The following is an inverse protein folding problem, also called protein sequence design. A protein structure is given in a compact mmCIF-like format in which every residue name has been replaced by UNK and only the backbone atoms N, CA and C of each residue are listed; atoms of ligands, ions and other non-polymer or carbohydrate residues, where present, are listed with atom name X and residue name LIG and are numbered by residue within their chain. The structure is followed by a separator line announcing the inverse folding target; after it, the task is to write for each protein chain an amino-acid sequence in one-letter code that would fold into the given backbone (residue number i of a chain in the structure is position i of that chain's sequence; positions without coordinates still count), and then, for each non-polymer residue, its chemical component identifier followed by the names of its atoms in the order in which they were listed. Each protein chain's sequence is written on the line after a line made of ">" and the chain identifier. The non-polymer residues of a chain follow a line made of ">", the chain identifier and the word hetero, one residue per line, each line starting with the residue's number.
data_IF_607822893488
#
_entry.id   IF_607822893488
#
_cell.length_a   1.000
_cell.length_b   1.000
_cell.length_c   1.000
_cell.angle_alpha   90.00
_cell.angle_beta   90.00
_cell.angle_gamma   90.00
#
_symmetry.space_group_name_H-M   'P 1'
#
loop_
_entity.id
_entity.type
_entity.pdbx_description
1 polymer ?
#
# COMPACT_ATOMS: atom_id res chain seq x y z
N UNK A 1 29.83 -22.92 -5.72
CA UNK A 1 28.74 -23.19 -7.02
C UNK A 1 27.67 -21.56 -6.25
N UNK A 2 27.74 -20.79 -6.96
CA UNK A 2 26.58 -19.55 -6.66
C UNK A 2 25.16 -20.71 -7.17
N UNK A 3 24.36 -20.53 -5.96
CA UNK A 3 23.18 -21.64 -6.00
C UNK A 3 22.22 -19.74 -7.08
N UNK A 4 21.56 -20.25 -7.60
CA UNK A 4 20.87 -19.48 -8.59
C UNK A 4 19.60 -18.56 -7.87
N UNK A 5 19.79 -17.22 -7.10
CA UNK A 5 18.86 -17.33 -6.32
C UNK A 5 17.49 -16.86 -6.71
N UNK A 6 16.29 -17.63 -6.69
CA UNK A 6 14.46 -17.22 -7.16
C UNK A 6 14.69 -15.91 -7.54
N UNK A 7 14.59 -15.20 -8.56
CA UNK A 7 14.33 -14.28 -8.79
C UNK A 7 13.09 -13.65 -8.16
N UNK A 8 12.42 -12.61 -8.45
CA UNK A 8 11.24 -11.92 -7.94
C UNK A 8 10.25 -12.56 -8.89
N UNK A 9 8.91 -12.65 -8.64
CA UNK A 9 7.97 -13.14 -9.62
C UNK A 9 7.69 -12.61 -10.58
N UNK A 10 7.84 -13.19 -12.04
CA UNK A 10 6.98 -12.44 -13.42
C UNK A 10 5.78 -11.60 -13.07
N UNK A 11 5.04 -11.83 -12.01
CA UNK A 11 3.67 -11.38 -11.74
C UNK A 11 3.61 -10.29 -10.47
N UNK A 12 4.78 -10.11 -10.11
CA UNK A 12 5.10 -9.38 -8.93
C UNK A 12 5.82 -8.04 -9.37
N UNK A 13 5.63 -6.91 -8.91
CA UNK A 13 6.41 -5.52 -9.31
C UNK A 13 7.58 -5.71 -8.26
N UNK A 14 8.91 -5.64 -8.98
CA UNK A 14 10.09 -5.23 -8.24
C UNK A 14 10.44 -4.36 -7.24
N UNK A 15 9.67 -3.18 -6.98
CA UNK A 15 9.57 -2.69 -6.30
C UNK A 15 7.71 -2.44 -5.52
N UNK A 16 7.72 -2.28 -4.46
CA UNK A 16 6.21 -2.24 -3.84
C UNK A 16 5.90 -1.20 -2.82
N UNK A 17 5.55 -0.06 -3.21
CA UNK A 17 5.58 0.98 -2.78
C UNK A 17 4.63 0.38 -1.39
N UNK A 18 4.84 0.52 0.10
CA UNK A 18 4.12 1.15 1.23
C UNK A 18 3.22 2.19 1.08
N UNK A 19 2.79 3.07 1.29
CA UNK A 19 1.92 4.35 2.15
C UNK A 19 1.50 4.21 3.48
N UNK A 20 1.22 4.46 4.11
CA UNK A 20 0.72 5.03 5.41
C UNK A 20 -0.61 6.16 5.44
N UNK A 21 -1.30 5.59 5.98
CA UNK A 21 -2.30 6.60 6.14
C UNK A 21 -3.36 6.08 7.81
N UNK A 22 -4.02 7.48 7.77
CA UNK A 22 -4.78 7.88 8.92
C UNK A 22 -6.01 7.07 9.14
N UNK A 23 -6.41 6.34 7.97
CA UNK A 23 -7.41 5.90 7.56
C UNK A 23 -7.54 4.99 6.40
N UNK A 24 -6.49 4.26 6.65
CA UNK A 24 -6.49 2.46 5.61
C UNK A 24 -7.95 2.66 4.46
N UNK A 25 -8.08 2.11 5.55
CA UNK A 25 -9.64 1.35 4.77
C UNK A 25 -10.25 2.15 4.28
N UNK A 26 -10.86 3.67 4.48
CA UNK A 26 -10.72 5.11 3.03
C UNK A 26 -9.67 4.79 2.18
N UNK A 27 -8.68 4.95 2.27
CA UNK A 27 -7.62 4.90 1.36
C UNK A 27 -8.12 4.06 0.38
N UNK A 28 -8.10 2.27 0.82
CA UNK A 28 -8.64 1.36 0.03
C UNK A 28 -9.68 1.28 -1.03
N UNK A 29 -10.42 1.83 -0.36
CA UNK A 29 -12.05 2.63 -0.84
C UNK A 29 -11.42 3.42 -2.39
N UNK A 30 -10.79 4.83 -2.13
CA UNK A 30 -10.57 5.37 -2.83
C UNK A 30 -10.12 5.05 -3.74
N UNK A 31 -8.72 3.85 -3.80
CA UNK A 31 -8.20 3.62 -4.88
C UNK A 31 -8.83 2.56 -5.48
N UNK A 32 -9.98 1.83 -4.98
CA UNK A 32 -10.72 1.13 -5.57
C UNK A 32 -11.53 1.87 -6.76
N UNK A 33 -12.26 2.62 -6.41
CA UNK A 33 -13.13 3.61 -6.64
C UNK A 33 -12.49 4.38 -8.28
N UNK A 34 -11.02 5.31 -7.74
CA UNK A 34 -10.46 6.26 -8.23
C UNK A 34 -9.65 5.84 -9.82
N UNK A 35 -8.87 4.22 -9.17
CA UNK A 35 -7.36 4.07 -10.29
C UNK A 35 -7.59 2.87 -10.52
N UNK A 36 -9.45 2.18 -10.41
CA UNK A 36 -9.94 0.91 -10.66
C UNK A 36 -9.06 -0.05 -9.79
N UNK A 37 -8.00 0.10 -8.94
CA UNK A 37 -7.04 -0.62 -8.31
C UNK A 37 -7.73 -2.15 -7.93
N UNK A 38 -7.40 -3.08 -7.50
CA UNK A 38 -8.00 -4.45 -6.99
C UNK A 38 -7.14 -4.55 -5.98
N UNK A 39 -7.85 -5.32 -4.79
CA UNK A 39 -7.49 -6.05 -3.89
C UNK A 39 -7.05 -7.19 -3.91
N UNK A 40 -5.70 -7.68 -3.75
CA UNK A 40 -5.38 -9.04 -3.79
C UNK A 40 -5.31 -9.48 -2.03
N UNK A 41 -5.10 -8.54 -1.13
CA UNK A 41 -4.94 -8.82 0.34
C UNK A 41 -5.49 -7.73 1.18
N UNK A 42 -6.16 -8.04 2.30
CA UNK A 42 -6.71 -7.26 3.05
C UNK A 42 -6.86 -7.83 4.59
N UNK A 43 -5.68 -7.11 5.40
CA UNK A 43 -5.57 -7.55 7.00
C UNK A 43 -6.48 -6.83 7.76
N UNK A 44 -7.79 -6.95 8.67
CA UNK A 44 -7.68 -5.92 9.55
C UNK A 44 -7.02 -5.63 11.08
N UNK A 45 -7.07 -4.84 11.49
CA UNK A 45 -6.06 -4.15 12.92
C UNK A 45 -7.01 -4.99 13.81
N UNK A 46 -6.97 -4.87 15.26
CA UNK A 46 -7.23 -4.93 16.73
C UNK A 46 -8.97 -4.52 16.52
N UNK A 47 -9.26 -3.39 15.85
CA UNK A 47 -10.18 -2.63 15.99
C UNK A 47 -11.33 -3.31 15.11
N UNK A 48 -10.89 -4.69 13.96
CA UNK A 48 -11.98 -5.07 13.07
C UNK A 48 -11.43 -4.28 11.68
N UNK A 49 -11.02 -2.94 11.64
CA UNK A 49 -11.12 -2.16 10.53
C UNK A 49 -9.84 -2.50 9.45
N UNK A 50 -10.04 -2.68 8.33
CA UNK A 50 -8.68 -2.83 7.25
C UNK A 50 -7.45 -1.56 7.67
N UNK A 51 -6.31 -2.52 7.86
CA UNK A 51 -5.00 -2.09 8.67
C UNK A 51 -4.11 -2.09 7.46
N UNK A 52 -4.08 -2.81 6.92
CA UNK A 52 -2.79 -3.70 5.85
C UNK A 52 -3.85 -3.71 4.21
N UNK A 53 -3.52 -3.55 3.50
CA UNK A 53 -4.26 -3.97 1.92
C UNK A 53 -3.11 -4.17 1.11
N UNK A 54 -2.68 -5.00 0.26
CA UNK A 54 -1.68 -5.21 -1.34
C UNK A 54 -3.08 -5.37 -2.21
N UNK A 55 -2.74 -4.33 -3.14
CA UNK A 55 -3.48 -3.82 -3.96
C UNK A 55 -2.85 -3.81 -5.75
N UNK A 56 -3.20 -3.77 -6.57
CA UNK A 56 -2.68 -3.79 -8.06
C UNK A 56 -3.44 -2.45 -8.77
N UNK A 57 -3.17 -1.82 -9.42
CA UNK A 57 -3.31 -0.72 -10.53
C UNK A 57 -2.91 -0.99 -11.22
N UNK A 58 -3.50 -1.47 -12.11
CA UNK A 58 -2.57 -2.51 -13.72
C UNK A 58 -1.98 -3.93 -13.37
N UNK A 59 -0.70 -3.57 -13.77
CA UNK A 59 0.19 -4.48 -13.37
C UNK A 59 1.08 -4.19 -12.18
N UNK A 60 1.10 -3.16 -11.78
CA UNK A 60 2.04 -1.96 -10.58
C UNK A 60 1.26 -2.79 -9.31
N UNK A 61 1.71 -2.96 -8.49
CA UNK A 61 1.29 -3.29 -6.87
C UNK A 61 1.85 -2.23 -6.02
N UNK A 62 1.09 -1.92 -4.95
CA UNK A 62 1.44 -0.85 -4.05
C UNK A 62 0.59 -1.33 -2.46
N UNK A 63 1.15 -1.21 -1.55
CA UNK A 63 0.67 -1.38 -0.22
C UNK A 63 0.41 -0.62 0.55
N UNK A 64 -1.27 -0.37 1.13
CA UNK A 64 -1.83 0.75 2.04
C UNK A 64 -1.68 0.18 3.12
N UNK A 65 -1.19 1.09 4.68
CA UNK A 65 -0.93 0.52 5.92
C UNK A 65 -1.55 1.57 6.77
N UNK A 66 -1.82 1.14 7.84
CA UNK A 66 -2.50 2.09 8.88
C UNK A 66 -1.31 2.50 9.84
N UNK A 67 -1.22 3.64 10.42
CA UNK A 67 -0.10 3.72 11.23
C UNK A 67 -0.41 3.47 12.53
N UNK A 68 0.87 3.09 12.77
CA UNK A 68 1.08 2.12 14.27
C UNK A 68 2.13 2.53 14.99
N UNK A 69 1.51 2.67 16.00
CA UNK A 69 2.41 3.15 17.64
C UNK A 69 3.98 2.68 17.74
N UNK A 70 4.41 1.39 17.88
CA UNK A 70 4.97 0.47 17.68
C UNK A 70 6.41 0.54 16.35
N UNK A 71 5.95 0.98 15.03
CA UNK A 71 6.51 1.05 13.62
C UNK A 71 6.34 2.35 13.86
N UNK A 72 8.59 2.67 13.06
CA UNK A 72 8.58 3.96 12.82
C UNK A 72 8.03 4.74 11.17
N UNK A 73 6.93 4.22 10.89
CA UNK A 73 6.15 4.42 9.76
C UNK A 73 4.61 5.28 10.31
N UNK A 74 5.14 6.41 9.76
CA UNK A 74 3.97 7.84 9.89
C UNK A 74 3.40 8.24 8.72
N UNK A 75 2.08 8.94 8.94
CA UNK A 75 1.07 9.20 7.79
C UNK A 75 2.07 10.83 7.99
N UNK A 76 2.10 11.46 6.47
CA UNK A 76 2.95 12.71 6.31
C UNK A 76 2.18 13.44 7.32
N UNK A 77 2.61 14.54 7.25
CA UNK A 77 1.99 15.75 7.95
C UNK A 77 0.74 16.54 6.93
N UNK A 78 -0.43 16.68 7.49
CA UNK A 78 -0.87 18.10 6.95
C UNK A 78 -0.64 19.53 6.45
N UNK A 79 0.58 19.31 6.22
CA UNK A 79 0.82 20.51 5.55
C UNK A 79 1.68 20.43 4.06
N UNK A 80 1.16 19.37 3.35
CA UNK A 80 2.01 19.41 1.99
C UNK A 80 3.34 18.94 1.18
N UNK A 81 4.01 18.84 3.06
CA UNK A 81 5.32 17.92 2.80
C UNK A 81 5.27 16.40 2.50
N UNK A 82 4.41 15.95 2.23
CA UNK A 82 4.79 14.11 1.83
C UNK A 82 5.67 14.02 0.66
N UNK A 83 6.71 13.04 1.04
CA UNK A 83 7.36 13.14 -0.55
C UNK A 83 6.84 12.13 -1.57
N UNK A 84 5.79 11.75 -1.18
CA UNK A 84 4.93 10.93 -2.10
C UNK A 84 3.45 11.74 -2.53
N UNK A 85 3.61 11.99 -3.78
CA UNK A 85 2.32 12.87 -4.48
C UNK A 85 1.93 12.05 -5.29
N UNK A 86 0.02 11.70 -5.12
CA UNK A 86 -0.44 10.65 -5.73
C UNK A 86 -1.32 11.58 -7.17
N UNK A 87 -1.50 11.65 -7.92
CA UNK A 87 -2.43 12.35 -9.13
C UNK A 87 -3.74 11.59 -9.64
N UNK A 88 -5.05 12.09 -9.48
CA UNK A 88 -5.60 11.71 -10.26
C UNK A 88 -6.33 12.45 -11.21
N UNK A 89 -6.90 12.23 -11.89
CA UNK A 89 -7.67 12.61 -12.94
C UNK A 89 -8.65 13.18 -12.90
#
# INVERSE_FOLDING_TARGET
>A
MTEKVKGVPSDSSVVIPRLVYRDAAAEIDFCARTFDAVELNRRPGPDGKASHALMTIGPAMIMIEAEWPTLPSHVPALDGSSPVVIFDR
#
